data_IF_166869674595
#
_entry.id   IF_166869674595
#
_cell.length_a   1.000
_cell.length_b   1.000
_cell.length_c   1.000
_cell.angle_alpha   90.00
_cell.angle_beta   90.00
_cell.angle_gamma   90.00
#
_symmetry.space_group_name_H-M   'P 1'
#
loop_
_entity.id
_entity.type
_entity.pdbx_description
1 polymer ?
#
# COMPACT_ATOMS: atom_id res chain seq x y z
N UNK A 1 -0.25 34.71 -25.00
CA UNK A 1 -1.32 34.06 -24.01
C UNK A 1 -0.86 33.06 -22.87
N UNK A 2 -0.26 33.61 -21.90
CA UNK A 2 0.19 32.08 -21.02
C UNK A 2 -1.42 31.29 -20.07
N UNK A 3 -1.44 30.05 -21.36
CA UNK A 3 -2.44 29.35 -20.59
C UNK A 3 -1.75 28.88 -19.45
N UNK A 4 -2.28 28.93 -18.69
CA UNK A 4 -2.31 28.42 -16.68
C UNK A 4 -1.76 27.44 -17.24
N UNK A 5 -0.81 26.11 -16.86
CA UNK A 5 -0.87 24.31 -16.39
C UNK A 5 -2.00 24.36 -15.85
N UNK A 6 -2.69 23.70 -16.77
CA UNK A 6 -4.13 22.87 -15.95
C UNK A 6 -3.65 21.91 -14.65
N UNK A 7 -3.77 22.64 -13.39
CA UNK A 7 -3.37 22.04 -12.08
C UNK A 7 -3.65 20.50 -12.50
N UNK A 8 -2.78 19.47 -12.83
CA UNK A 8 -2.67 18.32 -12.89
C UNK A 8 -3.21 17.37 -11.34
N UNK A 9 -4.29 17.32 -11.34
CA UNK A 9 -5.29 16.76 -10.23
C UNK A 9 -4.54 15.25 -10.65
N UNK A 10 -3.44 15.10 -9.68
CA UNK A 10 -2.90 13.66 -9.78
C UNK A 10 -3.12 12.69 -8.59
N UNK A 11 -4.29 11.58 -9.12
CA UNK A 11 -5.00 11.08 -8.38
C UNK A 11 -4.05 9.68 -8.23
N UNK A 12 -3.43 9.65 -6.95
CA UNK A 12 -2.57 8.20 -6.93
C UNK A 12 -3.81 7.10 -5.80
N UNK A 13 -3.54 6.38 -6.68
CA UNK A 13 -4.07 5.03 -6.00
C UNK A 13 -3.39 4.33 -5.55
N UNK A 14 -3.36 4.04 -4.56
CA UNK A 14 -2.03 3.08 -3.51
C UNK A 14 -3.12 1.90 -2.88
N UNK A 15 -2.73 0.83 -2.37
CA UNK A 15 -2.78 -0.18 -2.21
C UNK A 15 -2.27 -0.09 -0.54
N UNK A 16 -3.31 -0.16 0.85
CA UNK A 16 -2.51 -0.48 1.96
C UNK A 16 -2.62 -1.82 2.30
N UNK A 17 -1.56 -2.65 3.07
CA UNK A 17 -1.54 -4.05 3.15
C UNK A 17 -2.08 -3.71 4.83
N UNK A 18 -2.41 -5.30 5.36
CA UNK A 18 -2.87 -5.52 6.98
C UNK A 18 -2.66 -6.69 7.08
N UNK A 19 -2.14 -7.01 8.20
CA UNK A 19 -1.96 -8.42 9.41
C UNK A 19 -2.85 -8.78 10.47
N UNK A 20 -3.44 -9.90 9.98
CA UNK A 20 -4.26 -10.13 11.48
C UNK A 20 -4.18 -11.20 12.54
N UNK A 21 -2.65 -11.72 11.85
CA UNK A 21 -2.21 -12.53 13.12
C UNK A 21 -1.84 -12.63 14.49
N UNK A 22 -2.25 -11.47 15.11
CA UNK A 22 -2.75 -11.51 16.53
C UNK A 22 -4.02 -10.98 16.48
N UNK A 23 -5.14 -11.07 16.01
CA UNK A 23 -6.83 -10.89 16.29
C UNK A 23 -6.67 -9.86 15.63
N UNK A 24 -6.03 -8.75 16.03
CA UNK A 24 -6.28 -6.94 15.40
C UNK A 24 -5.53 -6.78 14.27
N UNK A 25 -6.43 -6.46 13.11
CA UNK A 25 -5.70 -6.00 11.59
C UNK A 25 -4.70 -4.92 12.13
N UNK A 26 -3.39 -4.90 11.67
CA UNK A 26 -2.22 -3.90 11.93
C UNK A 26 -1.85 -4.01 10.58
N UNK A 27 -1.62 -2.18 9.90
CA UNK A 27 -0.95 -2.10 8.76
C UNK A 27 0.21 -2.36 8.79
N UNK A 28 0.34 -2.98 7.83
CA UNK A 28 1.47 -2.74 7.25
C UNK A 28 2.15 -2.12 6.17
N UNK A 29 3.34 -1.74 6.42
CA UNK A 29 4.18 -0.40 5.66
C UNK A 29 4.53 -1.17 4.58
N UNK A 30 4.63 -0.80 3.22
CA UNK A 30 5.38 -0.92 2.16
C UNK A 30 6.20 0.13 2.31
N UNK A 31 7.20 -0.36 2.17
CA UNK A 31 8.59 0.74 1.94
C UNK A 31 8.41 1.14 0.45
N UNK A 32 8.02 1.85 0.10
CA UNK A 32 8.35 2.62 -1.20
C UNK A 32 9.56 2.78 -2.05
N UNK A 33 10.55 2.32 -1.87
CA UNK A 33 12.07 2.02 -2.84
C UNK A 33 12.03 2.52 -3.99
N UNK A 34 13.12 3.67 -3.80
CA UNK A 34 13.04 4.84 -4.69
C UNK A 34 13.81 3.59 -6.05
N UNK A 35 13.68 2.12 -6.36
CA UNK A 35 13.74 1.05 -7.20
C UNK A 35 12.65 0.20 -7.57
N UNK A 36 12.02 0.03 -8.78
CA UNK A 36 11.27 0.26 -9.48
C UNK A 36 10.71 -1.26 -9.59
N UNK A 37 10.97 -2.01 -8.01
CA UNK A 37 10.51 -3.61 -7.65
C UNK A 37 9.59 -2.65 -6.83
N UNK A 38 8.39 -3.24 -6.63
CA UNK A 38 7.25 -3.53 -5.23
C UNK A 38 7.85 -4.22 -4.68
N UNK A 39 8.41 -3.80 -3.28
CA UNK A 39 8.71 -4.11 -2.62
C UNK A 39 7.30 -4.85 -1.21
N UNK A 40 7.36 -6.40 -1.35
CA UNK A 40 5.44 -6.85 -0.34
C UNK A 40 5.99 -6.52 0.95
N UNK A 41 4.42 -6.46 1.27
CA UNK A 41 4.00 -5.99 2.49
C UNK A 41 4.38 -7.20 3.84
N UNK A 42 4.93 -7.35 4.30
CA UNK A 42 5.55 -8.51 5.42
C UNK A 42 5.61 -8.08 6.47
N UNK A 43 4.51 -8.73 7.24
CA UNK A 43 4.04 -9.04 8.62
C UNK A 43 5.61 -9.22 9.62
N UNK A 44 6.23 -8.06 10.37
CA UNK A 44 7.66 -8.81 10.76
C UNK A 44 7.09 -9.05 12.42
N UNK A 45 5.74 -9.60 12.57
CA UNK A 45 4.79 -10.59 13.38
C UNK A 45 4.95 -11.80 13.46
N UNK A 46 4.58 -12.58 11.87
CA UNK A 46 4.17 -13.80 11.60
C UNK A 46 4.89 -13.74 10.43
N UNK A 47 5.64 -13.27 9.81
CA UNK A 47 5.90 -13.22 8.21
C UNK A 47 5.38 -13.51 7.03
N UNK A 48 3.64 -13.19 7.38
CA UNK A 48 3.11 -13.54 6.19
C UNK A 48 3.27 -12.54 5.07
N UNK A 49 3.02 -12.83 4.39
CA UNK A 49 3.23 -11.57 3.03
C UNK A 49 1.77 -12.08 1.96
N UNK A 50 1.62 -11.11 0.95
CA UNK A 50 0.89 -11.38 -0.07
C UNK A 50 0.92 -12.41 -0.92
N UNK A 51 2.06 -12.56 -1.22
CA UNK A 51 2.36 -14.31 -1.81
C UNK A 51 2.56 -15.56 -0.88
N UNK A 52 2.96 -15.11 0.36
CA UNK A 52 2.70 -15.96 1.49
C UNK A 52 2.33 -16.28 2.64
N UNK A 53 1.18 -16.35 2.94
CA UNK A 53 -0.22 -16.46 3.48
C UNK A 53 -0.71 -17.64 3.37
N UNK A 54 -0.48 -18.67 4.15
CA UNK A 54 -1.12 -19.88 4.04
C UNK A 54 -1.96 -19.61 5.04
N UNK A 55 -1.94 -18.79 6.15
CA UNK A 55 -2.93 -18.78 7.18
C UNK A 55 -4.23 -17.39 6.63
N UNK A 56 -3.90 -17.41 5.55
CA UNK A 56 -5.52 -15.83 5.50
C UNK A 56 -5.43 -14.60 6.28
N UNK A 57 -4.33 -14.18 6.53
CA UNK A 57 -4.01 -13.16 7.52
C UNK A 57 -3.67 -12.18 7.04
N UNK A 58 -3.52 -11.77 5.98
CA UNK A 58 -3.25 -10.74 5.19
C UNK A 58 -4.39 -10.30 4.21
N UNK A 59 -4.60 -8.77 4.19
CA UNK A 59 -5.73 -7.99 3.85
C UNK A 59 -5.41 -6.82 3.18
N UNK A 60 -6.08 -6.30 2.00
CA UNK A 60 -5.41 -5.11 1.41
C UNK A 60 -6.73 -4.21 1.31
N UNK A 61 -6.27 -2.61 0.94
CA UNK A 61 -7.56 -1.52 0.91
C UNK A 61 -7.21 -0.70 -0.06
N UNK A 62 -7.79 -0.76 -0.95
CA UNK A 62 -7.00 0.59 -2.28
C UNK A 62 -7.58 1.79 -2.04
N UNK A 63 -6.77 2.73 -1.53
CA UNK A 63 -7.08 4.16 -1.52
C UNK A 63 -7.01 5.16 -2.73
N UNK A 64 -7.85 5.86 -2.74
CA UNK A 64 -7.83 7.26 -3.49
C UNK A 64 -7.19 8.21 -3.13
N UNK A 65 -6.22 8.91 -3.01
CA UNK A 65 -5.55 10.65 -2.57
C UNK A 65 -5.61 11.25 -4.20
N UNK A 66 -5.93 12.14 -3.93
CA UNK A 66 -5.90 13.70 -4.38
C UNK A 66 -5.06 14.55 -4.23
N UNK A 67 -4.05 14.22 -5.18
CA UNK A 67 -2.97 15.57 -4.77
C UNK A 67 -3.48 16.91 -5.44
N UNK A 68 -3.27 18.00 -4.71
CA UNK A 68 -4.69 19.43 -4.83
C UNK A 68 -3.20 20.32 -5.35
#
# INVERSE_FOLDING_TARGET
MLTKPTREVVMTNYRKWYCSCRGKPLELSTVETLEDEPVEAICQRCGASPSSDPKHTISYKDVETWDD
#
